data_IF_537386205432
#
_entry.id   IF_537386205432
#
_cell.length_a   1.000
_cell.length_b   1.000
_cell.length_c   1.000
_cell.angle_alpha   90.00
_cell.angle_beta   90.00
_cell.angle_gamma   90.00
#
_symmetry.space_group_name_H-M   'P 1'
#
loop_
_entity.id
_entity.type
_entity.pdbx_description
1 polymer ?
#
# COMPACT_ATOMS: atom_id res chain seq x y z
N UNK A 1 4.91 -50.86 4.78
CA UNK A 1 3.90 -51.17 5.58
C UNK A 1 2.71 -50.80 5.87
N UNK A 2 2.87 -49.52 5.62
CA UNK A 2 1.19 -48.63 5.59
C UNK A 2 0.96 -48.57 4.11
N UNK A 3 1.35 -48.04 2.96
CA UNK A 3 1.92 -47.66 1.29
C UNK A 3 1.00 -49.12 0.73
N UNK A 4 1.80 -50.22 1.18
CA UNK A 4 1.81 -51.57 0.43
C UNK A 4 0.20 -52.15 0.38
N UNK A 5 -0.92 -51.47 2.00
CA UNK A 5 -1.46 -52.32 2.60
C UNK A 5 -3.20 -50.98 1.77
N UNK A 6 -2.18 -50.04 0.91
CA UNK A 6 -2.86 -48.74 0.28
C UNK A 6 -3.32 -49.23 -1.28
N UNK A 7 -3.06 -50.43 -1.72
CA UNK A 7 -2.99 -51.10 -2.99
C UNK A 7 -2.71 -49.78 -4.22
N UNK A 8 -1.55 -50.74 -4.65
CA UNK A 8 -1.31 -49.47 -6.26
C UNK A 8 -0.92 -48.34 -6.23
N UNK A 9 -0.72 -47.69 -7.48
CA UNK A 9 0.13 -46.37 -7.56
C UNK A 9 -0.65 -45.05 -6.69
N UNK A 10 -0.07 -44.00 -5.92
CA UNK A 10 -1.15 -43.69 -5.79
C UNK A 10 -2.31 -42.57 -6.23
N UNK A 11 -2.60 -43.36 -7.57
CA UNK A 11 -3.95 -43.07 -8.15
C UNK A 11 -4.78 -44.61 -8.30
N UNK A 12 -4.65 -45.10 -7.63
CA UNK A 12 -5.38 -46.60 -7.74
C UNK A 12 -6.21 -46.41 -6.38
N UNK A 13 -6.63 -45.35 -5.85
CA UNK A 13 -8.00 -45.24 -4.67
C UNK A 13 -9.64 -45.84 -5.72
N UNK A 14 -9.98 -45.98 -4.47
CA UNK A 14 -11.64 -46.58 -4.54
C UNK A 14 -12.40 -44.99 -4.93
N UNK A 15 -13.28 -45.75 -6.10
CA UNK A 15 -14.04 -44.53 -6.42
C UNK A 15 -14.83 -44.11 -5.39
N UNK A 16 -15.19 -44.10 -4.32
CA UNK A 16 -15.83 -43.55 -3.38
C UNK A 16 -14.75 -42.83 -3.00
N UNK A 17 -13.44 -42.94 -2.37
CA UNK A 17 -11.95 -42.09 -1.84
C UNK A 17 -12.20 -40.90 -2.58
N UNK A 18 -11.73 -41.01 -3.71
CA UNK A 18 -11.96 -40.25 -5.37
C UNK A 18 -13.36 -39.03 -5.31
N UNK A 19 -14.10 -39.23 -5.27
CA UNK A 19 -15.36 -38.50 -4.76
C UNK A 19 -15.28 -37.75 -3.69
N UNK A 20 -14.83 -38.42 -2.55
CA UNK A 20 -14.52 -37.66 -1.06
C UNK A 20 -13.82 -36.55 -1.56
N UNK A 21 -12.35 -36.71 -2.23
CA UNK A 21 -11.52 -36.19 -1.63
C UNK A 21 -11.57 -34.94 -2.82
N UNK A 22 -12.35 -35.45 -4.27
CA UNK A 22 -12.97 -34.36 -5.12
C UNK A 22 -13.64 -33.37 -4.19
N UNK A 23 -14.45 -33.49 -3.19
CA UNK A 23 -15.56 -32.84 -2.71
C UNK A 23 -15.08 -32.23 -1.71
N UNK A 24 -13.34 -32.99 -1.35
CA UNK A 24 -13.17 -31.93 -0.07
C UNK A 24 -12.14 -30.53 -0.69
N UNK A 25 -11.79 -31.09 -1.85
CA UNK A 25 -10.95 -29.95 -2.82
C UNK A 25 -11.66 -28.71 -2.84
N UNK A 26 -12.59 -29.45 -3.81
CA UNK A 26 -13.88 -28.07 -4.27
C UNK A 26 -14.52 -27.16 -3.00
N UNK A 27 -14.72 -27.90 -2.15
CA UNK A 27 -15.15 -27.71 -0.80
C UNK A 27 -13.98 -26.70 -0.23
N UNK A 28 -13.09 -26.74 -0.50
CA UNK A 28 -11.84 -26.29 0.70
C UNK A 28 -11.98 -24.71 -0.86
N UNK A 29 -11.48 -24.66 -1.73
CA UNK A 29 -11.77 -23.74 -2.88
C UNK A 29 -12.92 -23.09 -2.63
N UNK A 30 -14.00 -23.44 -2.12
CA UNK A 30 -15.41 -22.32 -2.01
C UNK A 30 -15.17 -21.82 -0.69
N UNK A 31 -14.28 -22.66 0.47
CA UNK A 31 -14.27 -21.50 1.74
C UNK A 31 -13.14 -20.59 1.64
N UNK A 32 -12.27 -21.23 0.81
CA UNK A 32 -11.17 -20.30 0.96
C UNK A 32 -11.45 -18.81 0.13
N UNK A 33 -12.47 -19.03 -0.92
CA UNK A 33 -12.75 -18.36 -2.04
C UNK A 33 -14.03 -17.19 -0.86
N UNK A 34 -15.25 -17.44 -0.23
CA UNK A 34 -15.87 -17.16 0.75
C UNK A 34 -15.08 -15.96 1.48
N UNK A 35 -14.17 -16.67 2.61
CA UNK A 35 -13.84 -15.66 3.20
C UNK A 35 -12.76 -14.72 3.14
N UNK A 36 -12.32 -14.49 1.85
CA UNK A 36 -11.59 -13.68 0.96
C UNK A 36 -13.01 -12.85 0.45
N UNK A 37 -13.70 -13.27 0.19
CA UNK A 37 -14.95 -12.44 -0.67
C UNK A 37 -15.68 -11.72 0.57
N UNK A 38 -15.84 -12.19 1.55
CA UNK A 38 -16.40 -11.49 3.00
C UNK A 38 -15.26 -10.06 3.20
N UNK A 39 -14.02 -10.21 3.58
CA UNK A 39 -12.97 -9.04 3.55
C UNK A 39 -13.24 -8.09 2.13
N UNK A 40 -13.44 -8.36 1.56
CA UNK A 40 -13.40 -7.32 0.40
C UNK A 40 -14.73 -6.53 0.11
N UNK A 41 -15.94 -7.05 0.39
CA UNK A 41 -16.81 -6.44 0.35
C UNK A 41 -17.00 -5.78 1.77
N UNK A 42 -16.33 -5.91 2.95
CA UNK A 42 -16.59 -5.15 4.37
C UNK A 42 -15.41 -4.07 4.41
N UNK A 43 -14.11 -4.20 3.29
CA UNK A 43 -13.43 -2.97 2.83
C UNK A 43 -14.39 -2.03 2.46
N UNK A 44 -14.63 -2.63 1.18
CA UNK A 44 -15.17 -1.53 0.23
C UNK A 44 -16.68 -1.17 1.12
N UNK A 45 -17.69 -2.15 1.95
CA UNK A 45 -18.75 -1.42 2.47
C UNK A 45 -18.28 -0.01 3.28
N UNK A 46 -17.13 -0.04 4.20
CA UNK A 46 -16.82 0.59 5.00
C UNK A 46 -16.23 1.73 4.43
N UNK A 47 -15.53 1.70 3.88
CA UNK A 47 -15.26 3.28 2.41
C UNK A 47 -16.13 3.97 2.10
N UNK A 48 -17.36 3.31 1.89
CA UNK A 48 -18.68 3.42 0.97
C UNK A 48 -19.47 3.78 2.26
N UNK A 49 -19.53 3.65 3.24
CA UNK A 49 -20.32 3.98 4.20
C UNK A 49 -19.99 5.33 5.14
N UNK A 50 -18.26 5.56 5.31
CA UNK A 50 -17.80 6.40 5.73
C UNK A 50 -17.68 7.68 4.84
N UNK A 51 -17.91 7.53 3.29
CA UNK A 51 -18.46 8.43 2.16
C UNK A 51 -19.97 9.44 2.77
N UNK A 52 -19.73 11.04 2.46
CA UNK A 52 -20.93 11.55 2.98
C UNK A 52 -22.27 10.88 2.22
N UNK A 53 -21.88 10.51 1.07
CA UNK A 53 -23.07 10.35 0.23
C UNK A 53 -23.63 8.97 0.51
N UNK A 54 -23.23 8.21 1.37
CA UNK A 54 -24.33 6.71 1.84
C UNK A 54 -24.28 6.98 3.55
N UNK A 55 -24.16 8.56 4.08
CA UNK A 55 -24.25 8.72 5.61
C UNK A 55 -25.86 7.80 5.75
N UNK A 56 -26.12 7.44 6.66
CA UNK A 56 -27.71 7.33 7.50
C UNK A 56 -28.41 5.89 6.99
N UNK A 57 -27.30 5.91 5.68
CA UNK A 57 -28.09 4.21 5.18
C UNK A 57 -27.40 2.82 6.21
N UNK A 58 -28.42 2.32 6.72
CA UNK A 58 -28.31 0.61 7.74
C UNK A 58 -27.35 -0.08 7.06
N UNK A 59 -25.59 -0.31 7.51
CA UNK A 59 -24.94 -0.46 7.01
C UNK A 59 -25.38 -2.15 6.12
N UNK A 60 -26.36 -3.00 6.76
CA UNK A 60 -26.71 -4.57 6.49
C UNK A 60 -27.35 -4.16 4.50
N UNK A 61 -28.09 -2.39 4.39
CA UNK A 61 -28.81 -2.75 2.96
C UNK A 61 -27.57 -1.82 2.55
N UNK A 62 -27.11 -1.13 2.63
CA UNK A 62 -25.59 -0.99 2.17
C UNK A 62 -25.09 -2.21 1.31
N UNK A 63 -24.41 -3.37 2.53
CA UNK A 63 -23.87 -4.59 2.11
C UNK A 63 -25.15 -5.25 0.99
N UNK A 64 -26.18 -5.50 0.97
CA UNK A 64 -27.14 -5.90 -0.10
C UNK A 64 -27.27 -5.41 -1.06
N UNK A 65 -26.95 -3.76 -1.37
CA UNK A 65 -27.25 -3.22 -2.24
C UNK A 65 -25.89 -3.89 -3.11
N UNK A 66 -25.00 -3.30 -2.27
CA UNK A 66 -23.49 -3.75 -2.95
C UNK A 66 -23.16 -5.44 -3.92
N UNK A 67 -23.79 -5.90 -2.62
CA UNK A 67 -23.67 -7.49 -3.39
C UNK A 67 -25.10 -7.56 -4.64
N UNK A 68 -25.96 -7.12 -4.27
CA UNK A 68 -26.75 -7.21 -5.45
C UNK A 68 -26.40 -6.58 -6.55
N UNK A 69 -26.41 -5.33 -6.59
CA UNK A 69 -25.80 -4.64 -8.11
C UNK A 69 -24.21 -5.25 -8.30
N UNK A 70 -23.72 -5.94 -7.54
CA UNK A 70 -22.32 -6.16 -7.99
C UNK A 70 -22.57 -7.73 -8.91
N UNK A 71 -23.63 -8.51 -7.91
CA UNK A 71 -23.94 -10.08 -8.69
C UNK A 71 -24.69 -9.31 -10.25
N UNK A 72 -25.45 -8.81 -10.33
CA UNK A 72 -26.04 -8.12 -11.53
C UNK A 72 -24.98 -7.97 -12.30
N UNK A 73 -24.03 -6.95 -11.99
CA UNK A 73 -23.10 -6.52 -13.37
C UNK A 73 -22.07 -7.76 -13.67
N UNK A 74 -21.50 -8.48 -12.42
CA UNK A 74 -20.69 -9.46 -12.64
C UNK A 74 -21.70 -10.79 -13.82
N UNK A 75 -22.71 -10.65 -13.28
CA UNK A 75 -23.60 -11.98 -14.29
C UNK A 75 -23.69 -11.33 -15.87
N UNK A 76 -23.94 -10.10 -16.17
CA UNK A 76 -23.82 -9.75 -17.44
C UNK A 76 -22.41 -9.51 -17.78
N UNK A 77 -21.75 -9.26 -17.46
CA UNK A 77 -20.07 -9.11 -18.21
C UNK A 77 -19.15 -10.18 -17.88
N UNK A 78 -19.62 -11.83 -17.42
CA UNK A 78 -18.84 -12.50 -17.27
C UNK A 78 -19.31 -14.14 -17.36
N UNK A 79 -20.89 -13.88 -17.37
CA UNK A 79 -21.76 -15.40 -17.99
C UNK A 79 -22.30 -15.33 -18.87
N UNK A 80 -21.50 -14.84 -19.74
CA UNK A 80 -21.61 -15.22 -21.09
C UNK A 80 -20.83 -15.65 -21.93
N UNK A 81 -20.75 -16.00 -23.19
CA UNK A 81 -20.25 -17.50 -23.89
C UNK A 81 -18.55 -16.35 -24.47
N UNK A 82 -18.93 -15.40 -23.91
CA UNK A 82 -17.14 -14.62 -24.28
C UNK A 82 -16.64 -14.23 -22.98
N UNK A 83 -17.29 -14.78 -21.91
CA UNK A 83 -17.55 -14.25 -20.63
C UNK A 83 -16.20 -14.57 -19.88
N UNK A 84 -15.13 -15.57 -20.39
CA UNK A 84 -14.05 -16.43 -20.08
C UNK A 84 -12.83 -15.18 -20.43
N UNK A 85 -13.31 -14.79 -21.79
CA UNK A 85 -12.08 -14.08 -22.37
C UNK A 85 -12.22 -12.82 -21.59
N UNK A 86 -13.54 -12.18 -21.15
CA UNK A 86 -13.34 -10.78 -20.51
C UNK A 86 -12.47 -11.14 -19.32
N UNK A 87 -12.58 -12.30 -18.55
CA UNK A 87 -12.64 -12.28 -17.27
C UNK A 87 -10.56 -12.51 -17.51
N UNK A 88 -10.13 -12.81 -18.55
CA UNK A 88 -8.88 -13.42 -18.33
C UNK A 88 -8.21 -11.88 -19.13
N UNK A 89 -8.66 -11.42 -19.78
CA UNK A 89 -8.45 -9.63 -20.04
C UNK A 89 -8.19 -8.84 -18.73
N UNK A 90 -9.49 -8.77 -18.11
CA UNK A 90 -9.86 -7.94 -17.26
C UNK A 90 -8.68 -8.23 -15.93
N UNK A 91 -8.99 -9.89 -15.41
CA UNK A 91 -7.44 -9.63 -14.54
C UNK A 91 -5.98 -9.10 -15.62
N UNK A 92 -5.64 -9.54 -16.15
CA UNK A 92 -4.04 -9.55 -16.39
C UNK A 92 -3.84 -7.77 -16.55
N UNK A 93 -4.56 -7.01 -16.93
CA UNK A 93 -4.75 -5.31 -16.79
C UNK A 93 -4.85 -4.82 -15.20
N UNK A 94 -5.86 -5.46 -14.18
CA UNK A 94 -5.93 -5.03 -13.12
C UNK A 94 -5.23 -4.85 -12.22
N UNK A 95 -4.03 -6.47 -12.51
CA UNK A 95 -2.52 -6.66 -11.74
C UNK A 95 -2.12 -5.13 -12.07
N UNK A 96 -2.08 -5.16 -13.10
CA UNK A 96 -1.33 -3.67 -13.68
C UNK A 96 -1.78 -2.25 -12.90
N UNK A 97 -2.96 -2.32 -12.65
CA UNK A 97 -3.39 -1.14 -11.56
C UNK A 97 -3.48 -1.32 -10.42
N UNK A 98 -3.28 -2.62 -9.33
CA UNK A 98 -3.30 -2.95 -8.40
C UNK A 98 -1.67 -2.66 -8.28
N UNK A 99 -0.89 -2.68 -8.52
CA UNK A 99 0.71 -2.52 -8.43
C UNK A 99 0.93 -0.95 -8.21
N UNK A 100 0.03 -0.12 -9.36
CA UNK A 100 0.35 1.37 -9.35
C UNK A 100 -0.38 1.77 -7.75
N UNK A 101 -1.49 1.65 -7.39
CA UNK A 101 -2.29 1.52 -6.47
C UNK A 101 -1.54 1.26 -4.68
N UNK A 102 -1.33 0.12 -5.11
CA UNK A 102 -0.34 -0.34 -3.77
C UNK A 102 1.33 0.78 -3.94
N UNK A 103 1.29 1.08 -4.82
CA UNK A 103 2.88 2.12 -4.76
C UNK A 103 2.53 3.56 -4.23
N UNK A 104 1.07 3.80 -4.64
CA UNK A 104 0.72 4.97 -4.30
C UNK A 104 0.02 5.07 -2.79
N UNK A 105 -0.64 3.94 -2.32
CA UNK A 105 -0.79 3.69 -0.86
C UNK A 105 0.35 3.97 0.01
N UNK A 106 1.60 3.37 -0.31
CA UNK A 106 2.86 3.25 0.27
C UNK A 106 3.66 4.23 0.31
N UNK A 107 3.75 5.01 -0.92
CA UNK A 107 4.06 6.38 -0.30
C UNK A 107 3.16 7.45 0.27
N UNK A 108 1.83 7.37 0.27
CA UNK A 108 0.89 8.25 0.66
C UNK A 108 1.06 7.72 2.51
N UNK A 109 1.45 6.62 3.48
CA UNK A 109 1.59 6.13 4.32
C UNK A 109 3.41 6.46 5.07
N UNK A 110 4.09 6.16 4.03
CA UNK A 110 5.72 6.28 4.12
C UNK A 110 5.80 7.72 4.15
N UNK A 111 5.50 8.00 3.29
CA UNK A 111 6.01 9.55 2.82
C UNK A 111 5.39 11.04 3.14
N UNK A 112 4.13 10.97 3.02
CA UNK A 112 3.23 11.91 3.05
C UNK A 112 2.61 12.20 4.20
N UNK A 113 2.13 11.28 4.74
CA UNK A 113 1.28 11.24 6.20
C UNK A 113 2.68 11.67 7.35
N UNK A 114 1.44 12.55 8.05
CA UNK A 114 2.56 13.57 8.97
C UNK A 114 3.29 14.49 8.62
N UNK A 115 3.36 14.96 7.34
CA UNK A 115 3.81 15.61 6.51
C UNK A 115 4.46 17.14 7.07
N UNK A 116 3.54 17.43 8.08
CA UNK A 116 2.98 18.83 8.62
C UNK A 116 4.35 18.49 10.35
N UNK A 117 4.33 17.90 10.82
CA UNK A 117 5.01 17.12 11.99
C UNK A 117 6.43 16.99 11.43
N UNK A 118 6.94 16.47 10.85
CA UNK A 118 8.26 16.30 9.70
C UNK A 118 8.61 17.68 10.06
N UNK A 119 7.77 18.46 9.07
CA UNK A 119 8.16 19.76 8.14
C UNK A 119 8.28 20.64 9.32
N UNK A 120 7.90 20.37 11.07
CA UNK A 120 8.39 21.29 12.12
C UNK A 120 9.19 21.35 12.43
N UNK A 121 9.76 20.31 12.37
CA UNK A 121 11.14 19.72 12.98
C UNK A 121 12.38 19.37 12.23
N UNK A 122 12.18 18.73 10.92
CA UNK A 122 13.03 19.29 9.85
C UNK A 122 13.32 20.64 8.85
N UNK A 123 12.19 21.21 8.77
CA UNK A 123 12.34 22.35 8.07
C UNK A 123 11.51 21.96 6.67
N UNK A 124 10.63 22.67 5.97
CA UNK A 124 9.55 21.98 4.79
C UNK A 124 10.69 21.92 3.57
N UNK A 125 11.80 22.64 3.38
CA UNK A 125 12.76 22.60 2.30
C UNK A 125 13.27 20.86 2.24
N UNK A 126 14.12 20.53 3.71
CA UNK A 126 14.59 19.80 3.50
C UNK A 126 13.56 18.06 3.56
N UNK A 127 12.15 18.45 4.19
CA UNK A 127 11.04 17.26 3.84
C UNK A 127 11.24 16.85 2.29
N UNK A 128 10.98 17.86 1.47
CA UNK A 128 10.86 17.84 -0.18
C UNK A 128 11.51 17.50 -0.59
N UNK A 129 13.04 17.77 -0.73
CA UNK A 129 14.15 17.00 -1.15
C UNK A 129 14.23 15.68 -0.82
N UNK A 130 13.94 15.11 0.57
CA UNK A 130 13.66 14.14 1.13
C UNK A 130 13.25 12.97 -0.03
N UNK A 131 11.49 13.69 -0.26
CA UNK A 131 10.83 13.00 -0.97
C UNK A 131 10.83 12.47 -2.08
N UNK A 132 11.46 14.15 -2.71
CA UNK A 132 11.68 13.78 -4.15
C UNK A 132 13.22 13.37 -4.19
N UNK A 133 13.76 12.13 -3.80
CA UNK A 133 15.05 12.04 -3.63
C UNK A 133 14.44 10.36 -4.17
N UNK A 134 13.31 10.00 -2.90
CA UNK A 134 12.86 8.74 -2.58
C UNK A 134 12.15 8.32 -4.44
N UNK A 135 11.31 9.30 -4.46
CA UNK A 135 11.04 9.06 -5.63
C UNK A 135 11.28 8.79 -6.89
N UNK A 136 12.81 9.97 -6.77
CA UNK A 136 13.56 9.67 -7.94
C UNK A 136 14.47 8.40 -7.90
N UNK A 137 15.03 8.13 -6.73
CA UNK A 137 15.36 6.89 -6.71
C UNK A 137 14.64 5.95 -7.27
N UNK A 138 13.55 5.65 -6.97
CA UNK A 138 12.46 4.63 -7.12
C UNK A 138 12.46 4.76 -8.38
N UNK A 139 11.83 5.64 -9.30
CA UNK A 139 11.86 5.87 -10.83
C UNK A 139 13.28 5.47 -11.62
N UNK A 140 13.91 6.07 -11.45
CA UNK A 140 15.23 6.28 -12.23
C UNK A 140 16.55 4.59 -11.91
N UNK A 141 16.26 3.97 -10.89
CA UNK A 141 17.19 2.80 -10.31
C UNK A 141 16.45 1.67 -11.60
N UNK A 142 14.98 1.47 -11.33
CA UNK A 142 14.56 0.38 -12.21
C UNK A 142 14.87 0.54 -13.59
N UNK A 143 14.45 1.79 -14.00
CA UNK A 143 14.69 2.08 -15.39
C UNK A 143 16.01 1.98 -15.85
N UNK A 144 16.83 2.58 -15.40
CA UNK A 144 18.42 2.26 -15.88
C UNK A 144 18.83 0.63 -15.48
N UNK A 145 18.36 0.20 -14.86
CA UNK A 145 18.45 -1.27 -14.85
C UNK A 145 17.91 -2.08 -15.65
N UNK A 146 16.95 -2.12 -16.20
CA UNK A 146 15.88 -2.19 -17.45
C UNK A 146 16.81 -1.78 -18.98
N UNK A 147 16.92 -0.12 -18.42
CA UNK A 147 17.85 0.04 -20.17
C UNK A 147 19.20 -0.69 -20.19
N UNK A 148 19.60 -0.54 -19.18
CA UNK A 148 21.12 -1.75 -19.33
C UNK A 148 20.78 -3.34 -19.52
N UNK A 149 19.82 -3.67 -18.95
CA UNK A 149 19.95 -5.23 -19.51
C UNK A 149 19.53 -5.65 -20.55
N UNK A 150 19.12 -4.39 -21.50
CA UNK A 150 18.18 -4.55 -23.07
C UNK A 150 19.56 -3.96 -23.93
N UNK A 151 20.09 -3.58 -23.51
CA UNK A 151 21.30 -3.05 -24.40
C UNK A 151 22.77 -4.02 -24.47
N UNK A 152 23.14 -4.79 -24.35
CA UNK A 152 23.84 -6.30 -23.98
C UNK A 152 23.72 -7.20 -23.76
N UNK A 153 23.27 -8.48 -24.80
CA UNK A 153 22.76 -9.40 -23.78
C UNK A 153 23.99 -10.51 -23.63
N UNK A 154 25.15 -10.81 -23.75
CA UNK A 154 26.33 -10.74 -23.78
C UNK A 154 26.99 -10.61 -22.12
N UNK A 155 27.02 -9.76 -21.87
CA UNK A 155 27.57 -8.93 -20.49
C UNK A 155 26.85 -8.28 -19.79
N UNK A 156 25.73 -9.11 -19.20
CA UNK A 156 24.93 -8.80 -18.08
C UNK A 156 23.45 -9.23 -17.83
N UNK A 157 23.44 -11.00 -18.29
CA UNK A 157 22.64 -12.24 -18.38
C UNK A 157 21.78 -11.37 -16.77
N UNK A 158 22.57 -11.82 -15.85
CA UNK A 158 22.64 -11.69 -14.42
C UNK A 158 23.05 -10.61 -13.52
N UNK A 159 23.35 -9.27 -13.97
CA UNK A 159 24.06 -8.35 -13.38
C UNK A 159 23.12 -7.17 -13.73
N UNK A 160 21.99 -6.46 -14.89
CA UNK A 160 22.27 -5.35 -14.84
C UNK A 160 21.05 -5.07 -13.91
N UNK A 161 19.93 -5.63 -13.37
CA UNK A 161 18.99 -5.49 -12.22
C UNK A 161 19.54 -4.90 -10.53
N UNK A 162 20.82 -5.76 -10.85
CA UNK A 162 22.11 -5.06 -9.53
C UNK A 162 22.56 -3.64 -9.91
N UNK A 163 23.17 -3.03 -10.86
CA UNK A 163 23.44 -1.97 -11.15
C UNK A 163 22.51 -1.12 -10.99
N UNK A 164 21.43 -1.53 -11.28
CA UNK A 164 20.02 -0.26 -11.35
C UNK A 164 19.76 -0.04 -9.79
N UNK A 165 19.66 -1.51 -9.12
CA UNK A 165 19.27 -1.02 -7.31
C UNK A 165 20.55 -0.70 -6.97
N UNK A 166 21.92 -0.83 -7.44
CA UNK A 166 23.03 -0.19 -6.84
C UNK A 166 22.98 1.33 -7.24
N UNK A 167 22.31 2.04 -8.25
CA UNK A 167 22.31 3.38 -8.79
C UNK A 167 21.37 3.95 -8.23
N UNK A 168 20.15 3.46 -7.73
CA UNK A 168 18.96 3.96 -7.18
C UNK A 168 19.72 4.41 -6.01
N UNK A 169 20.16 3.41 -5.49
CA UNK A 169 20.63 3.27 -3.89
C UNK A 169 21.25 4.60 -3.64
N UNK A 170 22.27 4.32 -4.73
CA UNK A 170 23.46 5.78 -4.73
C UNK A 170 22.98 6.97 -4.85
N UNK A 171 21.48 7.55 -5.27
CA UNK A 171 20.62 8.83 -5.64
C UNK A 171 20.17 8.42 -4.32
N UNK A 172 19.38 7.82 -3.50
CA UNK A 172 19.10 7.86 -2.25
C UNK A 172 19.56 8.24 -1.43
N UNK A 173 21.03 7.53 -1.12
CA UNK A 173 21.74 8.07 0.00
C UNK A 173 22.39 9.41 -0.64
N UNK A 174 23.03 9.52 -1.29
CA UNK A 174 23.17 10.90 -2.14
C UNK A 174 22.18 12.39 -1.26
N UNK A 175 20.94 11.99 -1.86
CA UNK A 175 20.09 12.83 -1.26
C UNK A 175 19.18 12.83 0.21
N UNK A 176 19.47 11.87 0.75
CA UNK A 176 19.54 11.95 2.26
C UNK A 176 20.75 12.17 2.82
N UNK A 177 22.07 12.57 2.71
CA UNK A 177 23.29 13.71 2.67
C UNK A 177 22.59 14.71 2.82
N UNK A 178 22.25 15.29 1.82
CA UNK A 178 21.79 17.04 1.15
C UNK A 178 20.41 17.30 2.37
N UNK A 179 19.81 16.52 2.92
CA UNK A 179 18.65 16.58 3.38
C UNK A 179 18.95 16.99 4.79
N UNK A 180 19.98 15.52 5.39
CA UNK A 180 20.56 15.62 7.12
C UNK A 180 21.38 17.21 7.11
N UNK A 181 22.29 17.61 5.80
CA UNK A 181 22.29 18.87 6.19
C UNK A 181 21.70 20.08 6.16
N UNK A 182 20.52 20.10 5.33
CA UNK A 182 19.84 21.25 5.35
C UNK A 182 18.45 20.86 6.95
N UNK A 183 18.66 19.96 6.98
CA UNK A 183 18.03 19.64 8.59
C UNK A 183 18.46 20.29 9.61
N UNK A 184 20.07 19.85 9.52
CA UNK A 184 21.04 20.89 10.69
C UNK A 184 21.08 21.78 10.79
N UNK A 185 21.07 22.59 9.37
CA UNK A 185 21.15 24.12 9.75
C UNK A 185 19.65 24.83 9.69
N UNK A 186 18.57 24.04 9.41
CA UNK A 186 17.27 24.52 9.94
C UNK A 186 17.44 24.28 11.73
N UNK A 187 17.60 23.53 12.35
CA UNK A 187 17.65 22.83 13.71
C UNK A 187 18.61 23.99 14.43
N UNK A 188 19.75 24.30 13.76
CA UNK A 188 20.63 24.84 14.47
C UNK A 188 19.92 26.43 14.46
N UNK A 189 19.40 26.69 13.50
CA UNK A 189 18.46 27.97 13.24
C UNK A 189 17.77 28.42 14.42
N UNK A 190 17.04 27.23 14.67
CA UNK A 190 15.48 27.21 15.62
C UNK A 190 15.71 26.70 16.76
N UNK A 191 16.94 26.40 17.20
CA UNK A 191 17.32 26.20 18.96
C UNK A 191 16.75 24.28 19.08
N UNK A 192 16.51 23.91 17.99
CA UNK A 192 15.78 22.25 18.22
C UNK A 192 17.18 21.52 18.39
N UNK A 193 17.19 20.33 19.18
CA UNK A 193 18.05 19.10 19.42
C UNK A 193 18.57 19.22 17.53
N UNK A 194 19.79 19.14 17.82
CA UNK A 194 20.85 18.95 16.71
C UNK A 194 21.69 17.66 16.40
N UNK A 195 21.72 16.48 17.74
CA UNK A 195 22.15 15.23 17.67
C UNK A 195 22.12 14.64 16.52
N UNK A 196 22.72 13.71 15.93
CA UNK A 196 22.28 13.54 14.61
C UNK A 196 21.38 12.08 14.62
N UNK A 197 21.68 10.94 15.81
CA UNK A 197 20.55 10.35 16.02
C UNK A 197 19.08 10.56 16.07
N UNK A 198 18.63 11.57 16.72
CA UNK A 198 17.52 12.57 16.95
C UNK A 198 16.98 13.35 15.31
N UNK A 199 17.95 13.35 14.61
CA UNK A 199 18.01 14.25 12.98
C UNK A 199 17.70 12.82 12.38
N UNK A 200 18.31 11.91 12.59
CA UNK A 200 18.05 10.70 11.08
C UNK A 200 16.84 9.82 11.89
N UNK A 201 16.71 9.80 13.07
CA UNK A 201 14.89 9.35 13.83
C UNK A 201 13.92 10.19 13.14
N UNK A 202 14.17 11.74 13.00
CA UNK A 202 12.92 12.60 12.62
C UNK A 202 12.69 12.40 11.37
N UNK A 203 13.52 12.15 10.48
CA UNK A 203 14.22 12.04 8.85
C UNK A 203 13.60 10.46 8.47
N UNK A 204 14.19 9.93 8.72
CA UNK A 204 14.23 8.23 8.40
C UNK A 204 12.36 8.19 8.71
N UNK A 205 11.96 7.69 10.01
CA UNK A 205 11.24 6.59 10.94
C UNK A 205 10.12 8.15 11.40
N UNK A 206 10.04 9.36 11.95
CA UNK A 206 8.95 10.08 12.56
C UNK A 206 7.55 9.81 11.84
N UNK A 207 7.63 9.82 10.22
CA UNK A 207 6.10 9.61 10.10
C UNK A 207 5.53 8.54 10.04
N UNK A 208 6.26 7.58 9.74
CA UNK A 208 5.40 5.98 9.75
C UNK A 208 5.83 5.20 11.27
N UNK A 209 6.24 5.63 12.16
CA UNK A 209 6.33 5.30 13.26
C UNK A 209 5.08 5.97 14.04
N UNK A 210 4.91 7.38 14.05
CA UNK A 210 3.67 8.39 14.14
C UNK A 210 2.34 7.57 14.14
N UNK A 211 2.45 6.80 12.84
CA UNK A 211 1.35 5.77 12.28
C UNK A 211 1.60 4.67 13.14
N UNK A 212 2.82 3.76 12.53
CA UNK A 212 2.74 2.87 13.62
C UNK A 212 2.03 2.57 14.88
N UNK A 213 2.44 3.90 15.85
CA UNK A 213 1.77 3.93 17.44
C UNK A 213 0.37 4.35 17.19
N UNK A 214 -0.01 4.81 16.37
CA UNK A 214 -1.60 5.28 16.05
C UNK A 214 -2.34 3.81 15.72
N UNK A 215 -1.82 3.14 14.67
CA UNK A 215 -2.46 1.67 14.78
C UNK A 215 -2.27 1.18 15.85
N UNK A 216 -1.46 0.50 16.55
CA UNK A 216 -1.08 -0.01 17.42
C UNK A 216 -1.70 0.08 18.53
N UNK A 217 -2.05 1.19 19.05
CA UNK A 217 -3.32 2.27 19.88
C UNK A 217 -4.65 1.47 19.79
N UNK A 218 -5.26 2.20 18.27
CA UNK A 218 -6.42 1.46 18.05
C UNK A 218 -6.32 0.04 17.55
N UNK A 219 -5.94 -0.55 17.08
CA UNK A 219 -5.88 -2.06 16.67
C UNK A 219 -5.57 -2.96 16.96
N UNK A 220 -3.75 -2.57 17.19
CA UNK A 220 -2.95 -3.33 17.53
C UNK A 220 -2.70 -3.75 19.03
N UNK A 221 -1.57 -3.58 19.56
CA UNK A 221 -1.21 -3.93 21.04
C UNK A 221 -2.28 -3.53 22.24
N UNK A 222 -2.57 -1.77 21.88
CA UNK A 222 -3.86 -1.21 22.70
C UNK A 222 -4.54 -1.43 22.66
N UNK A 223 -5.40 -2.39 21.66
CA UNK A 223 -6.48 -2.84 21.78
C UNK A 223 -6.62 -5.05 22.11
N UNK A 224 -5.40 -5.14 22.64
CA UNK A 224 -5.16 -6.79 22.94
C UNK A 224 -5.33 -7.57 21.84
N UNK A 225 -4.82 -7.05 20.69
CA UNK A 225 -4.72 -7.67 19.67
C UNK A 225 -3.07 -7.76 19.75
N UNK A 226 -2.47 -8.59 18.23
CA UNK A 226 -1.40 -8.77 18.20
C UNK A 226 -0.60 -7.17 17.14
N UNK A 227 0.33 -6.58 17.75
CA UNK A 227 0.31 -5.27 17.39
C UNK A 227 1.72 -5.57 15.80
N UNK A 228 1.43 -4.35 15.26
CA UNK A 228 2.40 -4.42 14.22
C UNK A 228 3.72 -3.95 14.14
N UNK A 229 4.62 -5.00 14.14
CA UNK A 229 6.27 -4.86 14.07
C UNK A 229 7.25 -3.47 13.75
N UNK A 230 7.96 -3.08 14.07
CA UNK A 230 8.39 -2.08 13.29
C UNK A 230 9.57 -2.37 11.79
N UNK A 231 9.57 -3.62 12.23
CA UNK A 231 9.73 -3.98 10.36
C UNK A 231 8.75 -3.59 9.46
N UNK A 232 7.43 -3.45 9.82
CA UNK A 232 6.69 -3.28 8.93
C UNK A 232 6.73 -1.74 8.65
N UNK A 233 7.03 -0.71 9.23
CA UNK A 233 7.57 0.64 8.90
C UNK A 233 8.84 0.77 7.95
N UNK A 234 9.50 -0.19 8.48
CA UNK A 234 11.18 -0.45 7.05
C UNK A 234 10.33 -0.97 5.83
N UNK A 235 9.59 -2.09 5.71
CA UNK A 235 9.30 -2.43 4.27
C UNK A 235 8.61 -1.63 3.66
N UNK A 236 7.25 -0.86 4.34
CA UNK A 236 6.01 0.25 3.99
C UNK A 236 7.48 1.49 3.08
N UNK A 237 8.14 2.31 3.91
CA UNK A 237 8.91 2.98 3.25
C UNK A 237 10.26 3.07 2.47
N UNK A 238 10.66 1.76 2.66
CA UNK A 238 11.42 1.43 1.85
C UNK A 238 11.81 0.91 0.82
N UNK A 239 11.23 -0.77 1.36
CA UNK A 239 11.43 -2.03 0.80
C UNK A 239 10.72 -2.17 -0.12
N UNK A 240 9.25 -1.90 -0.14
CA UNK A 240 7.92 -2.22 -0.50
C UNK A 240 7.49 -0.86 -2.23
N UNK A 241 7.57 0.07 -1.58
CA UNK A 241 7.63 1.21 -2.94
C UNK A 241 8.54 0.93 -4.01
N UNK A 242 9.90 0.80 -3.89
CA UNK A 242 10.89 -0.15 -5.22
C UNK A 242 10.63 -1.29 -6.01
N UNK A 243 9.60 -2.20 -5.26
CA UNK A 243 9.46 -3.24 -5.45
C UNK A 243 8.03 -3.06 -6.12
N UNK A 244 7.40 -2.39 -5.88
CA UNK A 244 6.20 -2.10 -6.68
C UNK A 244 6.20 -1.77 -7.90
N UNK A 245 6.92 -0.62 -7.86
CA UNK A 245 7.33 0.31 -9.41
C UNK A 245 8.19 -0.36 -9.71
N UNK A 246 9.33 -1.34 -9.34
CA UNK A 246 10.36 -2.40 -10.38
C UNK A 246 9.12 -3.10 -11.20
N UNK A 247 7.76 -4.01 -10.50
CA UNK A 247 7.59 -5.11 -11.04
C UNK A 247 5.90 -4.27 -11.86
N UNK A 248 5.88 -3.05 -11.71
CA UNK A 248 4.97 -2.10 -12.72
C UNK A 248 5.62 -2.00 -14.01
N UNK A 249 6.92 -1.30 -13.97
CA UNK A 249 8.11 -1.23 -15.10
C UNK A 249 8.23 -2.63 -15.81
N UNK A 250 8.18 -3.66 -15.20
CA UNK A 250 8.41 -5.30 -15.72
C UNK A 250 7.08 -5.65 -16.99
N UNK A 251 6.01 -5.26 -15.57
CA UNK A 251 4.47 -5.57 -16.45
C UNK A 251 4.11 -4.69 -17.72
N UNK A 252 4.57 -3.18 -17.87
CA UNK A 252 4.43 -2.21 -18.67
C UNK A 252 5.34 -2.38 -19.79
N UNK A 253 6.43 -3.05 -19.58
CA UNK A 253 7.23 -3.45 -20.92
C UNK A 253 7.43 -5.17 -21.51
N UNK A 254 6.09 -5.72 -20.96
CA UNK A 254 5.80 -6.53 -21.21
C UNK A 254 5.29 -6.54 -23.15
N UNK A 255 5.51 -7.65 -23.85
CA UNK A 255 5.14 -7.27 -25.31
C UNK A 255 3.85 -7.97 -25.41
N UNK A 256 3.41 -8.49 -24.03
CA UNK A 256 1.73 -8.35 -24.38
C UNK A 256 0.67 -7.67 -23.74
N UNK A 257 1.70 -6.62 -23.12
CA UNK A 257 1.08 -5.23 -22.95
C UNK A 257 0.41 -4.49 -23.84
N UNK A 258 -1.40 -4.05 -23.53
CA UNK A 258 -1.95 -3.93 -24.96
C UNK A 258 -2.29 -5.03 -26.30
N UNK A 259 -1.85 -6.12 -26.00
CA UNK A 259 -2.29 -7.31 -26.97
C UNK A 259 -2.32 -8.28 -26.22
N UNK A 260 -2.28 -8.79 -24.90
CA UNK A 260 -2.90 -9.66 -24.05
C UNK A 260 -3.60 -11.07 -24.87
N UNK A 261 -2.86 -12.11 -24.70
CA UNK A 261 -3.65 -13.24 -25.18
C UNK A 261 -4.01 -13.56 -26.75
N UNK A 262 -3.77 -12.23 -27.82
CA UNK A 262 -3.72 -12.11 -28.84
C UNK A 262 -5.28 -11.94 -28.84
N UNK A 263 -5.84 -11.95 -28.09
CA UNK A 263 -8.07 -11.16 -28.18
C UNK A 263 -8.12 -10.31 -29.32
N UNK A 264 -9.35 -10.33 -29.62
CA UNK A 264 -9.83 -9.17 -30.11
C UNK A 264 -9.49 -8.02 -29.67
N UNK A 265 -9.63 -7.10 -30.18
CA UNK A 265 -9.27 -5.42 -30.00
C UNK A 265 -10.32 -5.06 -29.13
N UNK A 266 -11.63 -5.12 -29.24
CA UNK A 266 -12.77 -4.89 -28.22
C UNK A 266 -12.38 -5.24 -26.97
N UNK A 267 -12.21 -6.68 -26.38
CA UNK A 267 -11.58 -7.37 -25.11
C UNK A 267 -10.47 -6.48 -24.66
N UNK A 268 -9.48 -6.29 -25.43
CA UNK A 268 -8.32 -5.43 -24.97
C UNK A 268 -8.64 -3.71 -24.24
N UNK A 269 -9.60 -3.14 -25.12
CA UNK A 269 -9.90 -1.88 -25.04
C UNK A 269 -10.60 -1.69 -23.53
N UNK A 270 -11.44 -2.88 -23.46
CA UNK A 270 -12.24 -2.90 -22.42
C UNK A 270 -11.61 -3.04 -20.87
N UNK A 271 -10.79 -4.07 -20.73
CA UNK A 271 -9.22 -4.21 -19.80
C UNK A 271 -8.66 -3.01 -19.80
N UNK A 272 -8.23 -2.56 -20.52
CA UNK A 272 -7.20 -1.39 -20.54
C UNK A 272 -8.17 0.29 -20.08
N UNK A 273 -9.35 0.05 -20.50
CA UNK A 273 -10.22 1.31 -19.65
C UNK A 273 -10.60 0.54 -17.84
N UNK A 274 -10.86 -0.30 -17.61
CA UNK A 274 -11.05 -0.87 -16.37
C UNK A 274 -9.46 -0.86 -15.35
N UNK A 275 -8.69 -1.14 -16.25
CA UNK A 275 -7.27 -1.18 -15.87
C UNK A 275 -6.72 0.19 -15.44
N UNK A 276 -6.89 1.31 -16.27
CA UNK A 276 -6.84 2.82 -16.57
C UNK A 276 -7.66 3.43 -15.63
N UNK A 277 -8.27 3.03 -14.96
CA UNK A 277 -9.55 3.67 -14.26
C UNK A 277 -9.37 4.04 -12.83
N UNK A 278 -8.52 3.34 -12.33
CA UNK A 278 -7.68 3.70 -10.91
C UNK A 278 -6.38 5.08 -11.26
N UNK A 279 -6.19 4.64 -12.12
CA UNK A 279 -5.02 6.07 -12.50
C UNK A 279 -5.81 7.51 -13.13
N UNK A 280 -7.00 7.26 -13.76
CA UNK A 280 -7.50 8.68 -13.83
C UNK A 280 -8.08 9.09 -13.13
N UNK A 281 -8.52 8.24 -11.69
CA UNK A 281 -8.86 8.57 -10.41
C UNK A 281 -8.12 9.66 -9.79
N UNK A 282 -6.87 8.52 -9.97
CA UNK A 282 -6.15 9.70 -9.36
C UNK A 282 -5.37 10.75 -9.85
N UNK A 283 -5.64 11.02 -11.13
CA UNK A 283 -5.02 12.08 -11.95
C UNK A 283 -5.98 12.95 -11.63
N UNK A 284 -7.18 12.63 -11.28
CA UNK A 284 -8.49 13.80 -10.95
C UNK A 284 -8.04 14.33 -9.74
N UNK A 285 -8.03 13.26 -8.52
CA UNK A 285 -7.82 13.39 -7.33
C UNK A 285 -6.51 14.72 -7.41
N UNK A 286 -5.27 14.49 -8.27
CA UNK A 286 -4.67 15.65 -8.10
C UNK A 286 -4.88 17.19 -9.01
N UNK A 287 -5.44 16.87 -9.67
CA UNK A 287 -5.84 17.94 -10.83
C UNK A 287 -6.78 18.87 -10.00
N UNK A 288 -8.32 18.20 -9.60
CA UNK A 288 -9.17 18.81 -9.09
C UNK A 288 -9.90 17.90 -7.81
N UNK A 289 -9.18 18.54 -6.90
CA UNK A 289 -9.53 17.22 -5.59
C UNK A 289 -10.98 17.69 -5.25
N UNK A 290 -11.60 18.51 -5.48
CA UNK A 290 -12.79 18.93 -4.69
C UNK A 290 -14.17 18.14 -5.77
N UNK A 291 -13.96 17.28 -7.10
CA UNK A 291 -14.28 15.99 -7.22
C UNK A 291 -14.68 14.99 -6.47
N UNK A 292 -13.61 14.58 -5.31
CA UNK A 292 -13.92 13.41 -4.33
C UNK A 292 -14.91 14.27 -3.39
N UNK A 293 -14.97 15.56 -2.83
CA UNK A 293 -15.76 16.13 -1.83
C UNK A 293 -16.98 14.99 -1.13
N UNK A 294 -18.07 14.31 -2.15
CA UNK A 294 -18.75 13.84 -1.94
C UNK A 294 -18.53 12.60 -1.01
N UNK A 295 -17.19 12.02 -1.66
CA UNK A 295 -16.56 10.98 -1.29
C UNK A 295 -15.60 10.94 0.26
N UNK A 296 -15.40 12.46 0.71
CA UNK A 296 -14.75 12.50 1.56
C UNK A 296 -15.75 12.36 3.22
N UNK A 297 -14.97 11.55 4.18
CA UNK A 297 -15.76 11.87 5.57
C UNK A 297 -15.72 13.24 5.89
N UNK A 298 -17.10 13.91 6.62
CA UNK A 298 -17.45 14.91 7.62
C UNK A 298 -16.65 15.15 8.28
N UNK A 299 -15.38 16.07 7.98
CA UNK A 299 -14.08 16.55 9.21
C UNK A 299 -15.69 16.62 10.60
N UNK A 300 -15.12 15.80 11.73
CA UNK A 300 -15.67 15.91 12.99
C UNK A 300 -15.29 17.40 13.34
N UNK A 301 -16.70 18.16 13.09
CA UNK A 301 -17.26 19.77 13.33
C UNK A 301 -15.58 19.89 14.68
N UNK A 302 -14.70 21.20 14.06
CA UNK A 302 -13.92 21.45 14.49
C UNK A 302 -14.06 21.88 15.70
N UNK A 303 -13.48 21.37 16.30
CA UNK A 303 -13.14 21.68 18.14
C UNK A 303 -12.87 22.82 17.95
N UNK A 304 -13.47 24.23 18.00
CA UNK A 304 -12.52 25.32 18.01
C UNK A 304 -11.45 25.88 18.13
N UNK A 305 -10.52 26.50 17.13
CA UNK A 305 -9.10 26.09 17.38
C UNK A 305 -9.12 26.79 18.63
N UNK A 306 -8.36 26.03 19.46
CA UNK A 306 -7.97 26.25 21.55
C UNK A 306 -7.37 27.51 20.81
N UNK A 307 -7.96 28.81 21.47
CA UNK A 307 -7.14 30.04 21.32
C UNK A 307 -5.42 29.86 22.57
N UNK A 308 -4.58 29.93 21.96
CA UNK A 308 -2.87 29.76 22.39
C UNK A 308 -3.02 30.88 23.77
N UNK A 309 -4.06 31.18 23.57
CA UNK A 309 -4.33 32.26 25.31
C UNK A 309 -4.59 31.60 26.31
N UNK A 310 -5.01 30.64 26.19
CA UNK A 310 -5.81 29.45 27.58
C UNK A 310 -4.60 28.39 28.09
N UNK A 311 -3.52 28.30 27.28
CA UNK A 311 -2.68 26.72 27.26
C UNK A 311 -1.68 28.26 28.63
N UNK A 312 -2.07 27.87 29.95
CA UNK A 312 -1.19 27.94 30.92
C UNK A 312 -0.33 27.04 31.29
N UNK A 313 0.66 27.60 30.89
CA UNK A 313 1.85 26.49 31.60
C UNK A 313 2.07 26.16 32.42
N UNK A 314 1.14 25.53 33.25
CA UNK A 314 1.57 24.97 34.98
C UNK A 314 3.10 24.65 34.96
N UNK A 315 3.89 25.29 35.71
CA UNK A 315 5.28 25.02 35.87
C UNK A 315 5.17 23.36 36.38
N UNK A 316 6.05 22.22 35.63
CA UNK A 316 5.78 21.11 36.18
C UNK A 316 7.00 21.16 37.75
N UNK A 317 6.14 21.10 39.03
CA UNK A 317 7.33 21.09 40.00
C UNK A 317 8.23 19.33 39.90
N UNK A 318 9.14 19.77 39.62
CA UNK A 318 10.50 18.96 39.41
C UNK A 318 10.28 18.29 41.28
N UNK A 319 9.43 17.28 41.23
CA UNK A 319 9.35 15.66 42.75
C UNK A 319 10.72 15.61 42.99
N UNK A 320 11.57 16.32 44.23
CA UNK A 320 12.57 15.84 44.88
C UNK A 320 12.36 15.13 45.62
N UNK A 321 11.95 13.76 45.13
CA UNK A 321 11.38 13.05 46.51
C UNK A 321 12.56 11.36 46.71
N UNK A 322 13.94 12.13 46.98
CA UNK A 322 14.95 10.85 46.80
C UNK A 322 14.17 9.86 48.44
N UNK A 323 13.16 8.98 48.27
CA UNK A 323 12.99 7.74 49.41
C UNK A 323 13.49 7.07 49.54
N UNK A 324 14.41 6.80 49.96
CA UNK A 324 15.08 5.44 50.74
C UNK A 324 14.38 4.78 51.86
N UNK A 325 14.01 3.82 52.09
CA UNK A 325 13.26 2.84 53.02
C UNK A 325 12.21 1.95 53.23
N UNK A 326 12.94 0.49 53.05
CA UNK A 326 12.25 -0.12 54.04
C UNK A 326 10.79 -0.56 54.20
N UNK A 327 10.40 -1.67 53.27
CA UNK A 327 10.24 -3.12 53.95
C UNK A 327 9.71 -4.26 53.17
#
# INVERSE_FOLDING_TARGET
>A
SAIDELGGSPWDMSLGVRKFLAFLWFFTLILLGIDSAFSMIEGFATCMKDARMFKGVPHEALLGLICVAGSLVTMFAYSSDTGLFNLDVVDYYINVSLLWVGFMECIAAGWVYGGDKVSARIGWPAHMYFVSTAIVASVVGPYMGLGIANYDPGMLSDGGWLAGIAFGFGIFVFGSIITIQSSMNYRSANNIDTTYESVLYDIFLLNIEDLRSVINEQAGWGAGNVGVPILWSLLIKFVIPPVLLLMLCIKLSDEAFGAYGGYPAFYQGWGCFVGFMPWLLTAVGFVCPSAFDAFMPEEPNEVEPVKVEDVKLEPREIDQGLGLGEA
#
